data_IF_885741580405
#
_entry.id   IF_885741580405
#
_cell.length_a   1.000
_cell.length_b   1.000
_cell.length_c   1.000
_cell.angle_alpha   90.00
_cell.angle_beta   90.00
_cell.angle_gamma   90.00
#
_symmetry.space_group_name_H-M   'P 1'
#
loop_
_entity.id
_entity.type
_entity.pdbx_description
1 polymer ?
#
# COMPACT_ATOMS: atom_id res chain seq x y z
N UNK A 1 10.23 14.25 -15.83
CA UNK A 1 11.85 15.10 -15.18
C UNK A 1 13.08 14.67 -15.61
N UNK A 2 13.24 13.00 -14.46
CA UNK A 2 14.55 12.79 -14.48
C UNK A 2 15.06 12.42 -15.77
N UNK A 3 14.38 11.40 -16.54
CA UNK A 3 14.68 11.58 -18.18
C UNK A 3 14.74 12.18 -19.13
N UNK A 4 14.58 13.59 -18.80
CA UNK A 4 14.84 14.72 -19.92
C UNK A 4 15.92 15.65 -19.05
N UNK A 5 16.26 15.40 -17.30
CA UNK A 5 17.67 15.96 -17.03
C UNK A 5 18.56 15.00 -17.41
N UNK A 6 18.52 13.63 -17.28
CA UNK A 6 19.47 12.43 -18.01
C UNK A 6 19.77 12.75 -19.68
N UNK A 7 18.57 13.12 -20.31
CA UNK A 7 19.08 13.48 -21.38
C UNK A 7 19.83 15.14 -21.88
N UNK A 8 19.35 15.81 -21.15
CA UNK A 8 19.98 17.20 -21.34
C UNK A 8 21.61 16.91 -20.69
N UNK A 9 21.87 16.24 -19.76
CA UNK A 9 23.01 15.70 -19.61
C UNK A 9 24.00 14.75 -20.67
N UNK A 10 23.27 14.03 -21.08
CA UNK A 10 24.06 13.25 -22.06
C UNK A 10 24.60 14.32 -23.17
N UNK A 11 23.53 15.07 -23.38
CA UNK A 11 23.91 15.87 -24.46
C UNK A 11 24.82 17.11 -24.48
N UNK A 12 25.09 17.63 -23.22
CA UNK A 12 25.89 18.28 -22.54
C UNK A 12 27.30 18.01 -22.66
N UNK A 13 27.79 16.45 -22.06
CA UNK A 13 28.44 15.60 -22.15
C UNK A 13 29.22 15.08 -23.48
N UNK A 14 28.45 14.64 -24.58
CA UNK A 14 28.06 14.71 -25.43
C UNK A 14 28.68 16.07 -26.23
N UNK A 15 28.47 17.12 -26.26
CA UNK A 15 28.88 18.35 -27.32
C UNK A 15 29.71 18.78 -26.72
N UNK A 16 30.37 18.76 -25.39
CA UNK A 16 31.56 18.96 -24.72
C UNK A 16 32.42 17.88 -25.00
N UNK A 17 32.20 16.91 -25.62
CA UNK A 17 33.21 15.88 -25.89
C UNK A 17 33.43 16.27 -27.46
N UNK A 18 32.46 16.75 -28.25
CA UNK A 18 32.63 16.93 -29.39
C UNK A 18 33.42 18.28 -29.63
N UNK A 19 33.34 19.37 -28.99
CA UNK A 19 34.05 20.44 -28.89
C UNK A 19 35.75 19.96 -28.80
N UNK A 20 36.04 19.08 -28.00
CA UNK A 20 37.73 18.71 -27.90
C UNK A 20 37.75 18.02 -29.57
N UNK A 21 38.46 18.47 -29.83
CA UNK A 21 38.62 17.99 -30.92
C UNK A 21 39.71 16.87 -31.12
N UNK A 22 40.19 16.16 -30.09
CA UNK A 22 40.76 14.91 -29.53
C UNK A 22 40.20 13.93 -30.02
N UNK A 23 40.19 13.11 -31.14
CA UNK A 23 40.01 12.16 -32.05
C UNK A 23 40.79 10.74 -30.68
N UNK A 24 41.16 11.10 -30.56
CA UNK A 24 42.16 9.57 -29.45
C UNK A 24 41.10 10.18 -28.00
N UNK A 25 40.60 10.86 -27.78
CA UNK A 25 39.92 10.71 -26.27
C UNK A 25 38.65 9.85 -26.25
N UNK A 26 38.04 9.81 -27.75
CA UNK A 26 37.00 9.70 -28.39
C UNK A 26 37.09 7.94 -28.34
N UNK A 27 38.32 7.55 -28.81
CA UNK A 27 38.84 6.01 -29.61
C UNK A 27 39.38 5.63 -28.12
N UNK A 28 40.08 6.31 -27.69
CA UNK A 28 40.66 5.16 -26.46
C UNK A 28 40.22 5.42 -24.84
N UNK A 29 39.31 6.58 -24.29
CA UNK A 29 38.45 6.67 -23.10
C UNK A 29 37.12 6.67 -23.28
N UNK A 30 36.14 7.37 -24.34
CA UNK A 30 34.97 7.69 -24.31
C UNK A 30 34.28 6.25 -25.18
N UNK A 31 34.87 5.76 -26.18
CA UNK A 31 33.98 4.66 -26.24
C UNK A 31 34.27 3.20 -25.67
N UNK A 32 35.61 3.27 -25.25
CA UNK A 32 35.60 1.64 -24.65
C UNK A 32 35.24 1.86 -23.05
N UNK A 33 35.21 2.98 -22.56
CA UNK A 33 34.47 2.85 -21.01
C UNK A 33 33.59 3.37 -20.61
N UNK A 34 33.30 4.77 -20.82
CA UNK A 34 32.16 5.85 -20.40
C UNK A 34 30.93 5.53 -21.86
N UNK A 35 30.87 4.80 -22.84
CA UNK A 35 29.82 4.69 -23.38
C UNK A 35 29.24 3.95 -23.05
N UNK A 36 30.27 2.44 -22.83
CA UNK A 36 29.10 0.78 -22.46
C UNK A 36 28.62 1.63 -21.01
N UNK A 37 29.54 2.80 -20.14
CA UNK A 37 28.42 2.58 -18.85
C UNK A 37 27.40 3.32 -19.40
N UNK A 38 27.07 4.26 -19.96
CA UNK A 38 26.06 4.88 -20.38
C UNK A 38 25.02 3.79 -20.83
N UNK A 39 25.34 3.31 -21.45
CA UNK A 39 24.38 1.93 -22.40
C UNK A 39 24.09 1.03 -21.42
N UNK A 40 24.88 0.83 -20.30
CA UNK A 40 24.27 -0.08 -19.21
C UNK A 40 23.19 0.60 -18.58
N UNK A 41 22.90 2.05 -19.09
CA UNK A 41 21.91 2.98 -17.48
C UNK A 41 20.68 2.55 -18.44
N UNK A 42 20.46 2.69 -19.36
CA UNK A 42 19.43 2.76 -20.38
C UNK A 42 18.52 0.87 -19.91
N UNK A 43 19.51 -0.11 -19.53
CA UNK A 43 18.35 -1.34 -19.23
C UNK A 43 17.58 -1.01 -17.62
N UNK A 44 18.94 -0.16 -17.15
CA UNK A 44 18.74 0.01 -15.36
C UNK A 44 16.93 0.57 -15.19
N UNK A 45 17.26 2.29 -16.25
CA UNK A 45 16.33 3.28 -16.28
C UNK A 45 14.90 2.38 -16.63
N UNK A 46 14.84 1.56 -17.32
CA UNK A 46 13.93 1.03 -18.14
C UNK A 46 13.27 0.01 -17.12
N UNK A 47 13.93 -0.76 -16.12
CA UNK A 47 13.73 -1.53 -15.15
C UNK A 47 12.82 -0.87 -14.15
N UNK A 48 13.82 -0.08 -14.02
CA UNK A 48 12.38 1.09 -12.55
C UNK A 48 12.00 1.45 -13.12
N UNK A 49 11.46 2.28 -14.47
CA UNK A 49 10.42 2.79 -14.99
C UNK A 49 8.92 1.70 -14.97
N UNK A 50 9.45 0.49 -15.47
CA UNK A 50 8.39 -0.81 -15.64
C UNK A 50 8.09 -0.87 -13.64
N UNK A 51 9.06 -1.49 -12.59
CA UNK A 51 8.80 -1.63 -11.35
C UNK A 51 7.87 -0.24 -11.05
N UNK A 52 8.49 1.20 -11.39
CA UNK A 52 7.11 2.17 -11.28
C UNK A 52 5.95 1.84 -11.52
N UNK A 53 6.10 1.74 -12.68
CA UNK A 53 4.34 1.58 -13.36
C UNK A 53 3.56 0.85 -12.61
N UNK A 54 4.10 -0.96 -12.44
CA UNK A 54 3.98 -2.16 -11.59
C UNK A 54 3.21 -1.43 -10.12
N UNK A 55 4.12 -1.02 -9.72
CA UNK A 55 3.73 -0.09 -8.29
C UNK A 55 2.80 0.64 -7.83
N UNK A 56 2.37 1.56 -9.06
CA UNK A 56 1.40 2.54 -9.21
C UNK A 56 0.23 1.56 -9.39
N UNK A 57 -0.06 0.76 -10.45
CA UNK A 57 -1.28 -0.37 -10.33
C UNK A 57 -1.74 -0.76 -9.63
N UNK A 58 -0.46 -1.52 -8.63
CA UNK A 58 -0.54 -2.32 -7.22
C UNK A 58 -1.49 -0.73 -6.29
N UNK A 59 -1.08 -0.13 -6.29
CA UNK A 59 -1.39 0.92 -5.39
C UNK A 59 -2.69 1.41 -5.67
N UNK A 60 -3.11 1.40 -6.61
CA UNK A 60 -4.74 1.84 -6.84
C UNK A 60 -5.55 0.98 -7.10
N UNK A 61 -4.49 -0.54 -7.43
CA UNK A 61 -5.81 -1.59 -6.87
C UNK A 61 -5.73 -1.83 -5.50
N UNK A 62 -5.17 -1.32 -4.82
CA UNK A 62 -5.15 -1.96 -3.37
C UNK A 62 -6.17 -0.50 -2.47
N UNK A 63 -6.04 0.78 -3.18
CA UNK A 63 -6.64 1.34 -2.99
C UNK A 63 -8.62 0.87 -3.05
N UNK A 64 -8.94 0.76 -3.93
CA UNK A 64 -10.08 0.32 -4.94
C UNK A 64 -10.28 -0.57 -3.61
N UNK A 65 -9.87 -1.82 -3.18
CA UNK A 65 -10.43 -2.82 -2.07
C UNK A 65 -10.21 -2.25 -0.90
N UNK A 66 -9.31 -1.31 -0.52
CA UNK A 66 -9.51 -0.90 0.59
C UNK A 66 -10.65 0.19 1.04
N UNK A 67 -11.18 0.52 -0.26
CA UNK A 67 -12.60 1.37 -0.53
C UNK A 67 -13.83 0.31 -0.52
N UNK A 68 -13.76 -0.96 -1.06
CA UNK A 68 -14.90 -1.91 -0.76
C UNK A 68 -14.47 -1.94 0.27
N UNK A 69 -13.58 -2.96 1.05
CA UNK A 69 -13.41 -3.40 2.46
C UNK A 69 -14.26 -2.25 3.33
N UNK A 70 -14.11 -0.66 3.11
CA UNK A 70 -14.43 -0.06 4.13
C UNK A 70 -16.17 0.59 3.98
N UNK A 71 -16.70 0.27 2.63
CA UNK A 71 -17.80 0.27 2.53
C UNK A 71 -18.79 -1.04 3.13
N UNK A 72 -18.43 -2.44 2.45
CA UNK A 72 -18.96 -3.17 3.50
C UNK A 72 -18.65 -3.26 4.08
N UNK A 73 -17.63 -2.94 4.87
CA UNK A 73 -17.38 -2.93 6.64
C UNK A 73 -18.72 -1.98 7.06
N UNK A 74 -19.28 -0.62 6.83
CA UNK A 74 -19.75 0.22 6.87
C UNK A 74 -21.56 -0.09 6.40
N UNK A 75 -21.63 -1.32 5.88
CA UNK A 75 -23.17 -1.74 5.00
C UNK A 75 -23.16 -2.68 5.98
N UNK A 76 -22.14 -3.59 6.39
CA UNK A 76 -22.52 -4.77 7.14
C UNK A 76 -22.88 -3.85 8.69
N UNK A 77 -22.15 -2.69 9.30
CA UNK A 77 -22.64 -1.90 10.79
C UNK A 77 -24.16 -1.25 10.28
N UNK A 78 -24.23 -0.91 9.44
CA UNK A 78 -25.57 0.05 9.11
C UNK A 78 -26.93 -1.77 9.17
N UNK A 79 -26.48 -2.47 8.43
CA UNK A 79 -28.14 -3.99 8.57
C UNK A 79 -27.83 -4.15 9.80
N UNK A 80 -26.95 -4.53 10.43
CA UNK A 80 -26.80 -5.43 12.27
C UNK A 80 -27.80 -4.48 13.02
N UNK A 81 -28.47 -5.45 13.76
CA UNK A 81 -29.38 -4.57 14.75
C UNK A 81 -28.60 -4.18 15.78
N UNK A 82 -28.78 -2.87 16.24
CA UNK A 82 -28.07 -2.12 17.40
C UNK A 82 -27.55 -3.17 18.38
N UNK A 83 -28.05 -3.93 18.99
CA UNK A 83 -28.00 -4.64 20.07
C UNK A 83 -26.64 -5.84 19.89
N UNK A 84 -26.69 -6.16 18.68
CA UNK A 84 -25.54 -7.74 17.56
C UNK A 84 -23.94 -6.67 17.31
N UNK A 85 -24.34 -5.07 17.52
CA UNK A 85 -23.31 -4.62 16.57
C UNK A 85 -22.22 -4.53 17.51
N UNK A 86 -21.10 -5.67 17.59
CA UNK A 86 -19.81 -5.94 18.06
C UNK A 86 -18.84 -5.75 17.44
N UNK A 87 -17.72 -5.60 18.03
CA UNK A 87 -16.27 -5.24 17.54
C UNK A 87 -15.66 -6.37 16.70
N UNK A 88 -16.03 -7.55 17.92
CA UNK A 88 -16.11 -9.08 17.68
C UNK A 88 -16.40 -9.56 15.81
N UNK A 89 -17.91 -9.08 15.97
CA UNK A 89 -18.79 -9.53 14.59
C UNK A 89 -18.30 -9.21 13.68
N UNK A 90 -17.88 -7.56 13.66
CA UNK A 90 -17.35 -7.23 12.75
C UNK A 90 -15.80 -7.93 12.34
N UNK A 91 -14.76 -7.74 13.56
CA UNK A 91 -13.35 -8.51 12.84
C UNK A 91 -13.98 -10.09 12.22
N UNK A 92 -14.84 -10.97 12.54
CA UNK A 92 -15.48 -12.07 12.05
C UNK A 92 -15.45 -12.28 10.78
N UNK A 93 -16.25 -10.86 10.66
CA UNK A 93 -17.06 -10.61 9.17
C UNK A 93 -16.05 -10.35 8.32
N UNK A 94 -15.16 -9.68 8.57
CA UNK A 94 -13.76 -8.88 7.74
C UNK A 94 -12.83 -10.42 7.45
N UNK A 95 -13.01 -11.50 9.04
CA UNK A 95 -12.34 -12.40 8.02
C UNK A 95 -12.75 -13.40 7.37
N UNK A 96 -13.76 -13.32 7.26
CA UNK A 96 -14.81 -14.54 6.46
C UNK A 96 -15.20 -13.69 4.90
N UNK A 97 -15.63 -12.43 4.85
CA UNK A 97 -16.25 -12.12 3.71
C UNK A 97 -15.19 -11.35 3.00
N UNK A 98 -14.82 -10.16 3.76
CA UNK A 98 -14.09 -9.13 3.07
C UNK A 98 -12.40 -9.52 2.79
N UNK A 99 -11.64 -10.32 3.44
CA UNK A 99 -10.44 -10.48 3.14
C UNK A 99 -10.19 -12.19 2.91
N UNK A 100 -10.26 -12.56 1.03
CA UNK A 100 -10.21 -13.18 0.68
C UNK A 100 -8.99 -14.33 1.64
N UNK A 101 -8.91 -15.44 1.97
CA UNK A 101 -8.05 -16.51 2.19
C UNK A 101 -6.63 -16.65 1.41
N UNK A 102 -7.32 -16.26 0.29
CA UNK A 102 -5.88 -16.26 -1.17
C UNK A 102 -4.55 -14.73 -0.87
N UNK A 103 -5.04 -13.84 -0.08
CA UNK A 103 -4.35 -12.74 0.20
C UNK A 103 -3.18 -12.77 1.01
N UNK A 104 -1.81 -12.30 0.51
CA UNK A 104 -0.50 -12.51 1.54
C UNK A 104 -0.79 -11.25 2.27
N UNK A 105 -0.56 -11.97 3.63
CA UNK A 105 -0.31 -11.36 5.07
C UNK A 105 -0.13 -9.36 4.81
N UNK A 106 0.94 -9.16 3.90
CA UNK A 106 2.00 -8.35 3.38
C UNK A 106 0.81 -7.50 3.02
N UNK A 107 -0.48 -8.03 1.86
CA UNK A 107 -1.24 -7.14 1.16
C UNK A 107 -2.06 -7.13 2.17
N UNK A 108 -2.45 -8.20 2.98
CA UNK A 108 -3.86 -7.55 3.59
C UNK A 108 -3.49 -6.68 4.66
N UNK A 109 -2.74 -6.39 5.39
CA UNK A 109 -1.84 -5.33 6.28
C UNK A 109 -1.87 -4.23 5.51
N UNK A 110 -1.38 -3.80 4.28
CA UNK A 110 -1.79 -2.96 3.26
C UNK A 110 -2.49 -1.88 3.17
N UNK A 111 -3.62 -3.51 2.30
CA UNK A 111 -5.51 -2.86 2.06
C UNK A 111 -6.32 -2.89 3.76
N UNK A 112 -6.13 -2.96 4.97
CA UNK A 112 -6.42 -2.93 6.10
C UNK A 112 -5.62 -1.56 6.17
N UNK A 113 -4.76 -1.19 6.57
CA UNK A 113 -3.79 0.22 6.71
C UNK A 113 -4.33 1.35 5.69
N UNK A 114 -4.95 1.05 4.58
CA UNK A 114 -5.46 2.11 3.46
C UNK A 114 -6.94 2.49 4.05
N UNK A 115 -7.50 1.08 4.17
CA UNK A 115 -9.38 1.08 4.65
C UNK A 115 -9.17 1.77 5.61
N UNK A 116 -8.62 2.15 6.56
CA UNK A 116 -8.55 2.84 8.19
C UNK A 116 -9.24 4.21 7.92
N UNK A 117 -10.43 4.76 8.55
CA UNK A 117 -11.56 5.69 7.87
C UNK A 117 -10.77 7.08 8.32
N UNK A 118 -9.78 6.90 9.54
CA UNK A 118 -8.79 8.33 9.69
C UNK A 118 -7.94 8.60 8.16
N UNK A 119 -7.42 7.93 7.30
CA UNK A 119 -6.87 7.98 6.06
C UNK A 119 -7.47 7.85 5.02
N UNK A 120 -8.49 6.72 4.77
CA UNK A 120 -9.29 7.19 3.67
C UNK A 120 -10.41 8.25 3.28
N UNK A 121 -11.07 8.67 4.64
CA UNK A 121 -11.84 9.96 4.68
C UNK A 121 -10.77 11.37 3.67
N UNK A 122 -9.36 11.25 4.29
CA UNK A 122 -8.62 12.37 4.31
C UNK A 122 -8.46 12.80 2.66
N UNK A 123 -8.17 11.34 1.89
CA UNK A 123 -7.87 11.28 0.90
C UNK A 123 -9.02 11.14 -0.25
N UNK A 124 -10.10 10.64 0.21
CA UNK A 124 -11.26 10.25 -0.68
C UNK A 124 -12.71 11.85 -0.17
N UNK A 125 -12.35 12.33 0.66
CA UNK A 125 -13.82 13.31 0.86
C UNK A 125 -15.03 12.31 1.47
N UNK A 126 -14.86 11.10 2.22
CA UNK A 126 -15.92 10.74 2.52
C UNK A 126 -16.74 11.46 3.70
N UNK A 127 -18.03 11.05 3.64
CA UNK A 127 -18.35 11.55 5.30
C UNK A 127 -18.42 10.73 6.56
N UNK A 128 -17.83 11.64 6.85
CA UNK A 128 -17.47 10.83 8.34
C UNK A 128 -19.30 9.96 9.12
N UNK A 129 -18.62 8.59 8.93
CA UNK A 129 -20.04 7.96 10.07
C UNK A 129 -19.67 7.40 11.44
N UNK A 130 -20.86 7.30 12.01
CA UNK A 130 -20.79 7.14 14.01
C UNK A 130 -20.07 5.54 13.77
N UNK A 131 -20.30 5.06 12.76
CA UNK A 131 -19.39 3.37 13.33
C UNK A 131 -18.04 3.43 12.53
N UNK A 132 -17.31 4.66 12.39
CA UNK A 132 -15.85 4.73 11.75
C UNK A 132 -14.54 4.14 12.76
N UNK A 133 -14.92 4.33 14.31
CA UNK A 133 -14.08 4.23 15.35
C UNK A 133 -14.19 2.91 15.62
N UNK A 134 -15.64 1.72 15.60
CA UNK A 134 -15.29 0.39 15.46
C UNK A 134 -14.78 0.05 14.14
N UNK A 135 -15.41 0.91 13.04
CA UNK A 135 -14.23 -0.26 11.75
C UNK A 135 -12.87 0.06 12.44
N UNK A 136 -12.45 1.27 12.72
CA UNK A 136 -10.86 1.56 12.49
C UNK A 136 -10.92 0.40 14.06
N UNK A 137 -11.18 -0.15 14.67
CA UNK A 137 -10.84 -0.85 15.89
C UNK A 137 -10.48 -2.12 15.25
N UNK A 138 -11.85 -2.44 14.38
CA UNK A 138 -11.91 -4.16 14.01
C UNK A 138 -10.51 -4.04 12.86
N UNK A 139 -10.59 -2.90 12.15
CA UNK A 139 -9.38 -2.98 11.19
C UNK A 139 -7.91 -3.41 11.78
N UNK A 140 -7.80 -2.60 12.79
CA UNK A 140 -6.35 -2.71 13.81
C UNK A 140 -6.47 -4.29 14.54
N UNK A 141 -7.25 -4.42 15.29
CA UNK A 141 -6.99 -5.81 15.84
C UNK A 141 -7.25 -6.73 14.61
N UNK A 142 -7.56 -6.89 13.59
CA UNK A 142 -7.36 -8.24 12.45
C UNK A 142 -5.61 -8.02 12.17
N UNK A 143 -5.48 -6.56 11.49
CA UNK A 143 -3.90 -6.06 11.40
C UNK A 143 -2.63 -6.45 12.60
N UNK A 144 -2.86 -6.22 13.70
CA UNK A 144 -2.09 -6.96 14.59
C UNK A 144 -1.89 -8.38 14.73
N UNK A 145 -3.16 -9.03 14.98
CA UNK A 145 -2.92 -10.33 15.28
C UNK A 145 -2.36 -11.27 13.45
N UNK A 146 -2.39 -10.55 12.23
CA UNK A 146 -1.50 -11.20 10.97
C UNK A 146 -0.41 -11.30 11.50
N UNK A 147 0.55 -11.11 12.23
CA UNK A 147 2.01 -11.36 13.08
C UNK A 147 1.81 -12.16 13.82
N UNK A 148 1.10 -11.97 14.57
CA UNK A 148 0.96 -12.92 15.78
C UNK A 148 1.60 -14.35 15.69
N UNK A 149 2.53 -14.84 17.00
CA UNK A 149 2.48 -16.44 17.22
C UNK A 149 1.23 -17.03 17.43
N UNK A 150 0.83 -18.29 17.68
CA UNK A 150 -0.39 -18.83 18.27
C UNK A 150 -0.45 -18.85 19.47
N UNK A 151 0.56 -18.89 20.50
CA UNK A 151 0.19 -17.83 21.87
C UNK A 151 -0.47 -16.94 21.61
N UNK A 152 -0.01 -15.73 21.24
CA UNK A 152 0.36 -14.05 20.95
C UNK A 152 -1.42 -14.27 20.25
N UNK A 153 -2.15 -14.97 19.60
CA UNK A 153 -2.84 -14.68 18.84
C UNK A 153 -4.30 -15.15 20.12
N UNK A 154 -4.29 -16.18 20.48
CA UNK A 154 -4.82 -16.70 21.85
C UNK A 154 -5.47 -15.28 22.64
N UNK A 155 -3.93 -14.89 23.07
CA UNK A 155 -4.50 -13.57 24.21
C UNK A 155 -4.95 -12.55 23.95
N UNK A 156 -4.39 -12.12 22.22
CA UNK A 156 -5.04 -10.92 21.34
C UNK A 156 -6.95 -11.38 21.35
N UNK A 157 -6.62 -12.53 21.01
CA UNK A 157 -8.59 -12.90 20.67
C UNK A 157 -8.85 -13.01 22.09
N UNK A 158 -8.74 -13.02 23.38
CA UNK A 158 -9.20 -12.92 24.66
C UNK A 158 -9.11 -11.51 25.00
N UNK A 159 -8.20 -10.72 24.71
CA UNK A 159 -8.57 -9.54 24.81
C UNK A 159 -10.02 -8.93 24.13
N UNK A 160 -10.15 -9.32 22.84
CA UNK A 160 -11.20 -8.86 21.92
C UNK A 160 -12.84 -9.40 22.76
N UNK A 161 -12.54 -10.66 23.23
CA UNK A 161 -13.57 -10.81 24.48
C UNK A 161 -13.86 -10.50 25.63
N UNK A 162 -13.01 -10.02 26.11
CA UNK A 162 -13.08 -9.08 27.35
C UNK A 162 -13.73 -7.74 26.65
N UNK A 163 -13.15 -6.98 25.99
CA UNK A 163 -13.79 -6.12 25.80
C UNK A 163 -15.22 -5.86 25.14
N UNK A 164 -15.81 -7.39 24.41
CA UNK A 164 -17.32 -7.29 23.87
C UNK A 164 -17.31 -7.64 25.10
N UNK A 165 -17.34 -8.15 26.16
CA UNK A 165 -18.22 -8.36 27.33
C UNK A 165 -18.31 -7.33 28.14
N UNK A 166 -17.73 -6.27 28.03
CA UNK A 166 -17.41 -4.77 28.95
C UNK A 166 -18.14 -4.03 28.31
N UNK A 167 -18.24 -4.04 26.80
CA UNK A 167 -19.14 -3.40 26.01
C UNK A 167 -20.32 -3.10 26.49
N UNK A 168 -21.05 -2.15 26.73
CA UNK A 168 -22.16 -1.70 26.71
C UNK A 168 -23.36 -1.89 25.37
N UNK A 169 -24.43 -2.40 25.18
CA UNK A 169 -25.20 -2.70 23.84
C UNK A 169 -25.27 -1.32 23.29
N UNK A 170 -25.04 -1.48 22.06
CA UNK A 170 -25.48 0.38 22.04
C UNK A 170 -26.11 0.52 21.67
N UNK A 171 -26.93 1.32 22.43
CA UNK A 171 -28.23 1.88 23.09
C UNK A 171 -28.62 3.74 21.63
#
# INVERSE_FOLDING_TARGET
>A
MLVAVGALFALCIGTMLCFIGNTLFLSEIFLPFILPGILALVPVVLLLYVAWKEQKLVIQKQQQIATSCYFESVAFCRDAEPKELSVKQLVNFLRSEVLPAGFSKRFTFAVLTLAKPSLLIKKTSLTKTSFDETIETAFSHVREGLYLSESEKRDHESQLEKQDSSAKPFT
#
